data_IF_475167574834
#
_entry.id   IF_475167574834
#
_cell.length_a   1.000
_cell.length_b   1.000
_cell.length_c   1.000
_cell.angle_alpha   90.00
_cell.angle_beta   90.00
_cell.angle_gamma   90.00
#
_symmetry.space_group_name_H-M   'P 1'
#
loop_
_entity.id
_entity.type
_entity.pdbx_description
1 polymer ?
#
# COMPACT_ATOMS: atom_id res chain seq x y z
N UNK A 1 -11.28 -20.77 8.84
CA UNK A 1 -11.33 -21.42 7.52
C UNK A 1 -12.79 -20.51 7.34
N UNK A 2 -12.28 -20.75 5.94
CA UNK A 2 -14.07 -20.94 5.34
C UNK A 2 -15.14 -22.16 5.38
N UNK A 3 -16.19 -21.79 4.68
CA UNK A 3 -17.03 -23.09 4.61
C UNK A 3 -16.46 -24.20 3.82
N UNK A 4 -15.83 -23.80 3.13
CA UNK A 4 -14.97 -24.57 2.14
C UNK A 4 -13.84 -25.01 2.19
N UNK A 5 -13.38 -24.52 4.00
CA UNK A 5 -11.71 -25.15 4.49
C UNK A 5 -11.10 -24.37 3.94
N UNK A 6 -11.07 -23.35 3.09
CA UNK A 6 -9.53 -22.22 2.48
C UNK A 6 -9.58 -21.35 3.91
N UNK A 7 -7.95 -21.56 3.92
CA UNK A 7 -7.11 -20.86 4.82
C UNK A 7 -7.81 -19.35 4.30
N UNK A 8 -8.28 -18.02 5.45
CA UNK A 8 -8.77 -16.96 5.22
C UNK A 8 -7.42 -15.83 5.39
N UNK A 9 -6.97 -15.01 4.70
CA UNK A 9 -6.10 -13.67 5.26
C UNK A 9 -6.79 -12.96 5.34
N UNK A 10 -6.74 -12.03 6.40
CA UNK A 10 -7.03 -10.82 7.22
C UNK A 10 -5.80 -9.85 7.20
N UNK A 11 -6.24 -8.27 7.00
CA UNK A 11 -5.81 -7.52 6.61
C UNK A 11 -6.13 -6.34 7.65
N UNK A 12 -5.73 -5.43 7.98
CA UNK A 12 -5.88 -4.15 9.58
C UNK A 12 -5.21 -3.24 8.42
N UNK A 13 -5.80 -2.36 7.90
CA UNK A 13 -5.18 -1.18 7.01
C UNK A 13 -5.06 -0.16 7.97
N UNK A 14 -4.36 -0.17 9.02
CA UNK A 14 -3.89 0.86 9.85
C UNK A 14 -3.15 2.01 9.13
N UNK A 15 -3.18 3.23 9.43
CA UNK A 15 -2.75 4.78 8.84
C UNK A 15 -1.20 4.84 9.12
N UNK A 16 -0.83 3.80 10.07
CA UNK A 16 0.73 3.80 10.65
C UNK A 16 1.34 2.45 9.90
N UNK A 17 0.87 1.61 10.16
CA UNK A 17 1.44 -0.09 9.99
C UNK A 17 -0.51 -0.70 9.97
N UNK A 18 -0.05 -1.50 8.64
CA UNK A 18 -0.86 -2.50 7.97
C UNK A 18 -0.22 -4.15 9.22
N UNK A 19 -1.41 -4.48 9.43
CA UNK A 19 -0.88 -5.78 10.07
C UNK A 19 -1.69 -6.75 9.84
N UNK A 20 -1.15 -8.20 8.88
CA UNK A 20 -2.07 -8.96 8.75
C UNK A 20 -1.51 -10.53 9.02
N UNK A 21 -2.41 -11.51 8.64
CA UNK A 21 -2.06 -13.25 9.05
C UNK A 21 -3.12 -14.18 8.62
N UNK A 22 -3.30 -14.90 9.77
CA UNK A 22 -4.22 -15.88 8.71
C UNK A 22 -5.51 -15.56 10.31
N UNK A 23 -7.10 -16.11 9.75
CA UNK A 23 -8.06 -16.06 10.33
C UNK A 23 -7.91 -17.17 11.10
N UNK A 24 -8.04 -16.92 12.81
CA UNK A 24 -7.83 -17.99 13.98
C UNK A 24 -6.72 -17.55 14.56
N UNK A 25 -5.76 -16.71 14.35
CA UNK A 25 -4.56 -16.94 14.73
C UNK A 25 -4.77 -15.88 15.93
N UNK A 26 -3.81 -15.72 17.13
CA UNK A 26 -4.01 -14.99 18.38
C UNK A 26 -3.07 -13.60 17.89
N UNK A 27 -2.16 -13.85 16.99
CA UNK A 27 -1.63 -12.71 16.84
C UNK A 27 -1.37 -12.42 15.20
N UNK A 28 -0.97 -10.99 14.99
CA UNK A 28 -0.63 -11.23 13.35
C UNK A 28 0.74 -11.38 13.32
N UNK A 29 0.71 -12.07 11.89
CA UNK A 29 1.79 -12.91 11.74
C UNK A 29 2.71 -11.81 10.51
N UNK A 30 2.43 -11.12 9.98
CA UNK A 30 3.08 -9.64 9.40
C UNK A 30 3.07 -8.44 9.92
N UNK A 31 3.74 -7.52 10.81
CA UNK A 31 3.21 -6.01 10.75
C UNK A 31 4.40 -5.14 9.68
N UNK A 32 3.66 -4.49 9.20
CA UNK A 32 4.83 -3.28 7.92
C UNK A 32 4.19 -2.02 8.21
N UNK A 33 5.08 -1.12 7.59
CA UNK A 33 4.91 0.15 7.85
C UNK A 33 4.01 0.62 6.54
N UNK A 34 2.76 1.23 6.67
CA UNK A 34 1.61 1.93 5.76
C UNK A 34 1.92 2.30 4.97
N UNK A 35 3.36 2.36 4.12
CA UNK A 35 3.93 3.28 3.27
C UNK A 35 4.73 2.56 2.12
N UNK A 36 4.45 3.07 0.71
CA UNK A 36 5.00 2.75 -0.72
C UNK A 36 5.77 3.92 -1.05
N UNK A 37 7.24 3.92 -0.90
CA UNK A 37 7.81 4.90 -1.64
C UNK A 37 7.50 4.86 -3.50
N UNK A 38 7.86 5.68 -3.72
CA UNK A 38 7.96 6.07 -5.59
C UNK A 38 9.23 6.44 -5.87
N UNK A 39 10.36 5.91 -6.49
CA UNK A 39 11.70 6.21 -7.04
C UNK A 39 11.15 7.57 -7.72
N UNK A 40 11.91 8.90 -7.27
CA UNK A 40 11.39 9.96 -7.79
C UNK A 40 13.15 10.37 -8.66
N UNK A 41 13.26 10.33 -9.59
CA UNK A 41 14.08 10.28 -10.64
C UNK A 41 14.08 12.01 -10.98
N UNK A 42 15.10 13.11 -10.07
CA UNK A 42 15.15 13.90 -10.41
C UNK A 42 16.44 14.40 -11.92
N UNK A 43 15.56 14.05 -12.97
CA UNK A 43 16.09 14.76 -14.26
C UNK A 43 14.89 15.72 -14.17
N UNK A 44 15.19 16.45 -14.49
CA UNK A 44 14.50 18.29 -14.39
C UNK A 44 13.80 17.70 -16.38
N UNK A 45 12.78 17.11 -15.88
CA UNK A 45 12.29 16.96 -17.70
C UNK A 45 11.50 17.81 -18.13
N UNK A 46 12.36 17.73 -18.63
CA UNK A 46 11.71 19.51 -19.43
C UNK A 46 11.53 19.06 -21.07
N UNK A 47 10.03 19.14 -21.38
CA UNK A 47 9.61 19.24 -22.63
C UNK A 47 9.42 20.38 -23.09
N UNK A 48 10.30 21.14 -24.28
CA UNK A 48 10.77 21.99 -24.45
C UNK A 48 10.94 22.67 -23.12
N UNK A 49 10.06 24.11 -23.13
CA UNK A 49 9.81 25.34 -21.88
C UNK A 49 8.71 24.75 -20.60
N UNK A 50 8.21 23.31 -20.88
CA UNK A 50 7.66 23.08 -19.45
C UNK A 50 8.44 22.19 -18.58
N UNK A 51 8.38 22.53 -17.13
CA UNK A 51 9.19 22.28 -15.99
C UNK A 51 8.18 20.95 -15.66
N UNK A 52 8.09 19.60 -15.61
CA UNK A 52 7.41 18.65 -14.95
C UNK A 52 7.88 18.68 -13.67
N UNK A 53 6.98 19.55 -12.84
CA UNK A 53 7.05 19.03 -11.42
C UNK A 53 5.99 17.65 -10.75
N UNK A 54 6.62 16.77 -10.89
CA UNK A 54 6.23 15.46 -10.17
C UNK A 54 5.85 15.60 -9.02
N UNK A 55 4.53 16.19 -8.17
CA UNK A 55 3.87 16.19 -7.05
C UNK A 55 2.91 15.23 -6.87
N UNK A 56 3.62 13.53 -6.29
CA UNK A 56 2.94 12.81 -5.52
C UNK A 56 2.71 12.97 -4.22
N UNK A 57 1.70 13.45 -3.55
CA UNK A 57 1.35 13.23 -2.21
C UNK A 57 2.30 11.78 -1.72
N UNK A 58 3.46 11.92 -1.09
CA UNK A 58 3.81 10.67 0.07
C UNK A 58 2.92 10.44 1.06
N UNK A 59 1.19 10.57 0.99
CA UNK A 59 0.47 10.24 1.85
C UNK A 59 -0.02 9.27 2.07
N UNK A 60 -0.62 8.08 2.18
CA UNK A 60 -1.64 6.84 2.48
C UNK A 60 -2.38 6.34 2.12
N UNK A 61 -2.88 7.75 0.88
CA UNK A 61 -4.37 7.91 -0.10
C UNK A 61 -4.18 6.68 -1.00
N UNK A 62 -2.98 6.52 -1.73
CA UNK A 62 -2.97 5.42 -2.72
C UNK A 62 -3.04 3.79 -2.31
N UNK A 63 -3.29 3.31 -1.21
CA UNK A 63 -3.18 2.33 -0.74
C UNK A 63 -4.61 1.57 -1.06
N UNK A 64 -5.59 2.92 -0.92
CA UNK A 64 -6.74 2.59 -1.04
C UNK A 64 -7.45 1.99 -2.60
N UNK A 65 -6.26 2.84 -3.45
CA UNK A 65 -7.02 3.16 -4.93
C UNK A 65 -6.12 1.57 -5.63
N UNK A 66 -4.78 1.17 -5.08
CA UNK A 66 -4.29 -0.04 -5.40
C UNK A 66 -5.09 -1.67 -5.08
N UNK A 67 -5.46 -1.15 -4.34
CA UNK A 67 -6.47 -2.76 -3.64
C UNK A 67 -7.79 -2.64 -4.09
N UNK A 68 -8.48 -1.57 -4.60
CA UNK A 68 -10.09 -1.98 -4.95
C UNK A 68 -10.50 -2.26 -6.56
N UNK A 69 -8.79 -2.45 -7.35
CA UNK A 69 -8.97 -2.38 -8.55
C UNK A 69 -8.58 -4.12 -9.21
N UNK A 70 -8.52 -5.12 -8.09
CA UNK A 70 -8.64 -5.86 -8.75
C UNK A 70 -9.34 -6.96 -7.58
#
# INVERSE_FOLDING_TARGET
MDSSGRKVVVCDNGTGFVKCGFAGSNFPDHIFPALVGRPIIRSDTKVGNIEIKVSYPVICSFFFYLLVEY
#
